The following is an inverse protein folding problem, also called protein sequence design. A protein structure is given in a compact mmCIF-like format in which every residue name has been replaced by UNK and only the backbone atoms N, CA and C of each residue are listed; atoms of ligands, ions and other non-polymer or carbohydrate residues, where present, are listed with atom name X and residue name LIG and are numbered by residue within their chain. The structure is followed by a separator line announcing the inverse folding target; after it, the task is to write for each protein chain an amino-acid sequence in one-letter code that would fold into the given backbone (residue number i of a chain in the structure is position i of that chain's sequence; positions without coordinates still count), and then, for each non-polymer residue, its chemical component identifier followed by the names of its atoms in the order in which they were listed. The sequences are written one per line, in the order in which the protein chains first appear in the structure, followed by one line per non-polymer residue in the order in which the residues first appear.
data_IF_531441794652
#
_entry.id   IF_531441794652
#
_cell.length_a   1.000
_cell.length_b   1.000
_cell.length_c   1.000
_cell.angle_alpha   90.00
_cell.angle_beta   90.00
_cell.angle_gamma   90.00
#
_symmetry.space_group_name_H-M   'P 1'
#
loop_
_entity.id
_entity.type
_entity.pdbx_description
1 polymer ?
#
# COMPACT_ATOMS: atom_id res chain seq x y z
N UNK A 1 6.65 33.52 -5.73
CA UNK A 1 5.27 32.56 -5.94
C UNK A 1 5.43 31.06 -5.01
N UNK A 2 4.47 31.71 -4.47
CA UNK A 2 4.02 30.15 -3.42
C UNK A 2 3.83 28.75 -4.05
N UNK A 3 4.72 27.80 -3.70
CA UNK A 3 4.68 26.99 -4.69
C UNK A 3 4.01 25.96 -3.44
N UNK A 4 3.14 24.70 -3.93
CA UNK A 4 2.60 23.70 -3.73
C UNK A 4 2.93 21.87 -3.63
N UNK A 5 2.25 21.38 -2.80
CA UNK A 5 2.63 19.85 -3.26
C UNK A 5 0.89 19.66 -2.92
N UNK A 6 0.53 18.81 -4.17
CA UNK A 6 -0.61 18.44 -4.20
C UNK A 6 -0.18 16.55 -3.61
N UNK A 7 -1.20 16.29 -3.43
CA UNK A 7 -1.26 14.88 -2.50
C UNK A 7 -2.65 14.55 -3.51
N UNK A 8 -2.65 13.27 -4.53
CA UNK A 8 -3.78 12.64 -4.39
C UNK A 8 -3.81 11.08 -3.18
N UNK A 9 -4.71 11.49 -2.57
CA UNK A 9 -5.69 10.83 -1.54
C UNK A 9 -6.28 9.32 -1.66
N UNK A 10 -5.48 8.10 -1.06
CA UNK A 10 -6.36 6.78 -1.21
C UNK A 10 -7.80 6.84 -1.24
N UNK A 11 -8.42 6.42 -1.55
CA UNK A 11 -9.94 6.20 -1.13
C UNK A 11 -10.25 4.05 -1.09
N UNK A 12 -10.67 3.92 -0.16
CA UNK A 12 -11.39 2.38 -0.08
C UNK A 12 -12.85 2.61 0.06
N UNK A 13 -13.64 2.20 -0.86
CA UNK A 13 -15.02 2.39 -1.17
C UNK A 13 -15.51 4.15 -1.10
N UNK A 14 -16.36 4.16 0.20
CA UNK A 14 -16.67 5.46 0.46
C UNK A 14 -16.09 6.19 1.77
N UNK A 15 -14.52 5.46 2.09
CA UNK A 15 -13.92 5.98 3.21
C UNK A 15 -12.30 6.37 2.73
N UNK A 16 -11.85 7.31 3.40
CA UNK A 16 -10.33 7.48 3.30
C UNK A 16 -10.16 5.98 3.45
N UNK A 17 -8.75 5.93 2.96
CA UNK A 17 -7.71 4.70 3.10
C UNK A 17 -6.73 5.26 4.28
N UNK A 18 -6.75 3.74 5.11
CA UNK A 18 -6.17 4.15 6.45
C UNK A 18 -4.72 4.79 6.60
N UNK A 19 -4.04 4.66 5.30
CA UNK A 19 -2.61 5.34 4.92
C UNK A 19 -2.78 6.41 4.30
N UNK A 20 -3.40 7.22 4.29
CA UNK A 20 -4.21 8.35 4.03
C UNK A 20 -2.96 9.48 4.96
N UNK A 21 -3.20 9.59 6.10
CA UNK A 21 -2.02 10.21 6.44
C UNK A 21 -0.78 10.24 6.94
N UNK A 22 -0.78 8.69 6.47
CA UNK A 22 0.80 8.53 6.12
C UNK A 22 1.30 9.23 4.54
N UNK A 23 0.53 9.14 3.77
CA UNK A 23 0.58 9.83 2.51
C UNK A 23 0.82 11.28 2.10
N UNK A 24 0.24 11.89 3.56
CA UNK A 24 0.12 13.17 3.43
C UNK A 24 1.39 13.98 4.74
N UNK A 25 2.10 12.92 5.32
CA UNK A 25 2.78 13.31 6.19
C UNK A 25 4.26 12.74 4.61
N UNK A 26 4.47 12.19 4.13
CA UNK A 26 5.55 12.34 3.08
C UNK A 26 5.40 13.47 1.68
N UNK A 27 4.01 13.93 1.70
CA UNK A 27 3.73 15.07 1.18
C UNK A 27 4.16 16.42 1.69
N UNK A 28 4.34 16.37 3.40
CA UNK A 28 4.98 17.54 4.13
C UNK A 28 6.36 17.87 4.08
N UNK A 29 6.95 16.46 4.04
CA UNK A 29 8.56 16.62 3.83
C UNK A 29 9.00 17.18 2.68
N UNK A 30 7.92 17.82 1.39
CA UNK A 30 8.52 18.81 1.16
C UNK A 30 8.73 19.90 1.45
N UNK A 31 8.26 20.10 2.12
CA UNK A 31 8.29 22.02 3.27
C UNK A 31 7.22 22.96 2.48
N UNK A 32 6.18 22.45 1.79
CA UNK A 32 5.09 23.16 1.09
C UNK A 32 4.16 23.04 1.62
N UNK A 33 3.05 23.68 1.82
CA UNK A 33 1.71 23.48 1.70
C UNK A 33 0.80 22.71 1.25
N UNK A 34 0.01 21.63 1.69
CA UNK A 34 -0.08 20.12 1.06
C UNK A 34 -1.45 20.75 0.83
N UNK A 35 -1.74 20.70 -0.64
CA UNK A 35 -3.60 20.26 -0.77
C UNK A 35 -3.92 18.66 -1.04
N UNK A 36 -4.90 18.51 -0.94
CA UNK A 36 -4.95 17.00 -1.05
C UNK A 36 -6.00 16.62 -2.12
N UNK A 37 -5.84 16.00 -3.15
CA UNK A 37 -7.38 15.60 -4.21
C UNK A 37 -7.72 14.69 -3.83
N UNK A 38 -9.21 14.90 -3.55
CA UNK A 38 -9.97 13.69 -3.19
C UNK A 38 -11.17 13.24 -3.92
N UNK A 39 -11.47 12.21 -4.75
CA UNK A 39 -12.25 11.86 -5.74
C UNK A 39 -13.28 10.09 -5.71
N UNK A 40 -14.51 11.04 -5.04
CA UNK A 40 -15.09 10.44 -4.46
C UNK A 40 -16.29 11.08 -3.53
N UNK A 41 -16.85 10.58 -3.07
CA UNK A 41 -18.53 10.72 -2.46
C UNK A 41 -17.78 12.09 -1.06
N UNK A 42 -18.68 13.15 -1.20
CA UNK A 42 -18.82 14.20 -0.21
C UNK A 42 -18.30 13.92 1.17
N UNK A 43 -18.46 12.67 1.82
CA UNK A 43 -17.76 12.30 2.87
C UNK A 43 -16.83 11.93 3.28
N UNK A 44 -16.22 11.17 1.87
CA UNK A 44 -14.40 11.40 2.17
C UNK A 44 -13.86 12.32 1.87
N UNK A 45 -13.98 13.50 1.11
CA UNK A 45 -13.70 14.78 1.35
C UNK A 45 -13.44 15.57 2.32
N UNK A 46 -14.85 15.07 3.30
CA UNK A 46 -15.04 15.60 5.08
C UNK A 46 -13.96 15.37 5.53
N UNK A 47 -13.80 13.69 5.63
CA UNK A 47 -12.53 13.32 6.46
C UNK A 47 -11.49 13.80 5.46
N UNK A 48 -11.14 13.90 4.55
CA UNK A 48 -9.77 14.63 4.33
C UNK A 48 -9.15 15.41 5.12
N UNK A 49 -10.37 16.71 4.98
CA UNK A 49 -10.67 18.19 5.26
C UNK A 49 -9.84 17.77 7.21
N UNK A 50 -9.86 17.13 7.65
CA UNK A 50 -9.35 16.95 9.31
C UNK A 50 -8.36 16.38 8.92
N UNK A 51 -7.46 15.59 8.45
CA UNK A 51 -6.19 15.14 8.08
C UNK A 51 -5.14 16.88 8.30
N UNK A 52 -4.15 16.31 9.58
CA UNK A 52 -3.36 17.12 10.19
C UNK A 52 -2.37 17.29 8.90
N UNK A 53 -1.97 18.35 8.30
CA UNK A 53 -1.15 18.99 7.74
C UNK A 53 -1.84 18.77 5.84
N UNK A 54 -3.07 18.47 6.15
CA UNK A 54 -3.74 19.35 4.68
C UNK A 54 -3.99 20.88 4.66
N UNK A 55 -3.70 21.31 4.06
CA UNK A 55 -3.89 23.23 3.76
C UNK A 55 -5.54 23.30 2.82
N UNK A 56 -5.64 22.44 2.10
CA UNK A 56 -6.94 22.47 1.30
C UNK A 56 -7.22 21.22 0.79
N UNK A 57 -8.65 20.76 0.86
CA UNK A 57 -8.88 19.67 -0.41
C UNK A 57 -9.69 19.91 -1.33
N UNK A 58 -9.34 19.56 -2.52
CA UNK A 58 -9.60 19.80 -3.81
C UNK A 58 -10.73 18.02 -4.01
N UNK A 59 -11.90 18.44 -4.32
CA UNK A 59 -12.63 17.55 -4.10
C UNK A 59 -13.62 17.20 -5.72
N UNK A 60 -13.70 16.11 -6.14
CA UNK A 60 -14.25 15.81 -7.65
C UNK A 60 -15.05 14.57 -6.49
N UNK A 61 -16.22 15.25 -7.25
CA UNK A 61 -17.56 14.17 -6.66
C UNK A 61 -17.55 12.99 -7.27
N UNK A 62 -16.74 12.46 -8.19
CA UNK A 62 -17.24 11.34 -8.95
C UNK A 62 -15.39 10.83 -9.16
N UNK A 63 -15.52 9.62 -8.83
CA UNK A 63 -13.79 8.94 -9.29
C UNK A 63 -13.54 8.47 -10.99
N UNK A 64 -12.54 8.60 -10.90
CA UNK A 64 -12.06 8.71 -12.59
C UNK A 64 -12.37 7.14 -12.97
N UNK A 65 -12.85 6.82 -14.25
CA UNK A 65 -13.37 5.29 -14.35
C UNK A 65 -11.74 5.17 -14.53
N UNK A 66 -10.78 5.45 -15.01
CA UNK A 66 -9.49 5.04 -15.42
C UNK A 66 -8.04 5.82 -15.07
N UNK A 67 -7.00 5.25 -15.31
CA UNK A 67 -5.73 5.88 -15.04
C UNK A 67 -5.45 6.99 -16.12
N UNK A 68 -6.38 7.41 -17.10
CA UNK A 68 -6.33 8.11 -18.66
C UNK A 68 -7.20 9.16 -18.00
N UNK A 69 -8.20 9.34 -17.75
CA UNK A 69 -9.07 10.27 -17.13
C UNK A 69 -8.62 10.87 -16.05
N UNK A 70 -8.06 10.06 -14.72
CA UNK A 70 -7.30 10.66 -13.48
C UNK A 70 -6.50 11.41 -14.00
N UNK A 71 -5.21 10.93 -14.52
CA UNK A 71 -3.75 11.41 -14.92
C UNK A 71 -4.41 12.86 -15.73
N UNK A 72 -5.76 13.08 -16.41
CA UNK A 72 -5.89 14.58 -17.43
C UNK A 72 -6.16 15.38 -16.68
N UNK A 73 -6.98 15.06 -14.73
CA UNK A 73 -7.17 15.70 -14.03
C UNK A 73 -6.23 16.37 -13.29
N UNK A 74 -5.32 15.33 -13.09
CA UNK A 74 -4.08 16.02 -12.38
C UNK A 74 -2.96 16.70 -13.10
N UNK A 75 -2.89 16.19 -14.91
CA UNK A 75 -2.08 17.19 -15.37
C UNK A 75 -2.49 18.59 -15.56
N UNK A 76 -4.16 18.96 -15.94
CA UNK A 76 -5.24 20.05 -15.17
C UNK A 76 -4.72 20.73 -14.28
N UNK A 77 -4.56 19.98 -13.18
CA UNK A 77 -3.80 21.02 -11.88
C UNK A 77 -2.37 21.31 -11.75
N UNK A 78 -1.42 20.17 -12.41
CA UNK A 78 -0.39 20.39 -12.01
C UNK A 78 0.23 22.00 -12.19
N UNK A 79 0.06 22.51 -13.22
CA UNK A 79 0.92 24.07 -13.56
C UNK A 79 0.97 25.00 -12.12
N UNK A 80 -0.19 24.48 -10.85
CA UNK A 80 0.01 25.12 -10.12
C UNK A 80 0.72 24.57 -8.61
N UNK A 81 1.31 23.50 -8.60
CA UNK A 81 2.15 22.39 -8.34
C UNK A 81 3.39 22.10 -8.63
N UNK A 82 4.33 22.21 -7.82
CA UNK A 82 5.12 21.53 -8.02
C UNK A 82 5.83 20.05 -8.00
N UNK A 83 5.07 19.54 -6.89
CA UNK A 83 5.05 18.15 -6.64
C UNK A 83 3.86 17.73 -6.96
N UNK A 84 3.89 16.27 -7.19
CA UNK A 84 2.41 15.57 -7.07
C UNK A 84 3.01 14.44 -6.51
N UNK A 85 2.34 13.93 -5.28
CA UNK A 85 2.18 12.79 -4.49
C UNK A 85 1.11 12.17 -4.63
N UNK A 86 1.27 10.46 -4.73
CA UNK A 86 0.60 9.56 -4.52
C UNK A 86 1.02 8.11 -3.64
N UNK A 87 0.13 7.55 -2.75
CA UNK A 87 0.47 6.31 -2.67
C UNK A 87 1.00 5.29 -3.50
N UNK A 88 2.15 4.55 -3.34
CA UNK A 88 2.07 3.69 -4.19
C UNK A 88 1.52 2.26 -4.67
N UNK A 89 0.40 3.03 -4.90
CA UNK A 89 -1.05 1.46 -5.11
C UNK A 89 -0.65 1.43 -7.00
N UNK A 90 -1.83 1.03 -7.63
CA UNK A 90 -1.63 0.70 -8.81
C UNK A 90 -2.38 1.55 -9.75
N UNK A 91 -3.54 2.31 -9.53
CA UNK A 91 -3.99 3.88 -10.23
C UNK A 91 -3.01 4.85 -10.23
N UNK A 92 -2.21 4.82 -9.08
CA UNK A 92 -1.10 5.75 -9.13
C UNK A 92 -0.06 5.55 -9.74
N UNK A 93 0.57 4.10 -9.84
CA UNK A 93 1.39 3.77 -10.43
C UNK A 93 1.20 4.09 -12.57
N UNK A 94 -0.31 3.43 -12.24
CA UNK A 94 -0.70 3.87 -14.06
C UNK A 94 -0.89 5.33 -14.32
N UNK A 95 -1.41 6.29 -13.77
CA UNK A 95 -2.01 7.10 -14.07
C UNK A 95 -0.49 8.43 -13.49
N UNK A 96 0.37 8.05 -12.91
CA UNK A 96 1.36 9.29 -12.33
C UNK A 96 2.41 9.27 -13.47
N UNK A 97 3.35 8.46 -14.20
CA UNK A 97 4.20 8.34 -15.16
C UNK A 97 3.04 9.00 -16.31
N UNK A 98 1.95 8.70 -17.02
CA UNK A 98 1.13 9.86 -17.81
C UNK A 98 1.34 11.32 -17.17
N UNK A 99 0.90 11.85 -16.26
CA UNK A 99 0.83 12.87 -15.69
C UNK A 99 2.33 13.47 -15.37
N UNK A 100 3.26 12.91 -15.18
CA UNK A 100 4.54 13.52 -15.30
C UNK A 100 5.13 13.88 -17.17
N UNK A 101 4.82 12.85 -18.01
CA UNK A 101 4.61 12.84 -19.75
C UNK A 101 3.80 14.35 -20.43
N UNK A 102 2.78 14.16 -19.38
CA UNK A 102 1.79 15.36 -20.13
C UNK A 102 2.61 16.58 -19.62
N UNK A 103 3.33 17.15 -18.91
CA UNK A 103 3.71 18.16 -18.21
C UNK A 103 5.05 18.61 -17.85
N UNK A 104 5.78 17.33 -18.57
CA UNK A 104 7.40 17.36 -18.36
C UNK A 104 7.71 17.48 -17.60
N UNK A 105 7.41 16.69 -16.21
CA UNK A 105 8.15 16.48 -15.00
C UNK A 105 8.67 15.10 -14.76
N UNK A 106 9.81 15.19 -13.68
CA UNK A 106 10.41 14.21 -13.49
C UNK A 106 9.13 13.08 -12.72
N UNK A 107 9.76 11.55 -12.61
CA UNK A 107 8.66 10.86 -12.37
C UNK A 107 9.84 9.64 -10.86
N UNK A 108 9.31 9.50 -10.05
CA UNK A 108 9.98 8.93 -9.04
C UNK A 108 9.03 7.75 -8.40
N UNK A 109 9.28 6.60 -8.42
CA UNK A 109 8.04 5.16 -8.27
C UNK A 109 8.71 4.51 -6.53
N UNK A 110 8.30 4.27 -5.68
CA UNK A 110 8.37 3.57 -4.69
C UNK A 110 9.03 4.19 -3.75
N UNK A 111 9.04 5.43 -3.34
CA UNK A 111 10.16 6.15 -2.70
C UNK A 111 9.65 5.83 -1.09
N UNK A 112 10.83 6.01 0.00
CA UNK A 112 11.00 5.58 1.42
C UNK A 112 10.95 6.49 2.23
N UNK A 113 11.59 7.82 1.36
CA UNK A 113 12.17 8.57 2.60
C UNK A 113 12.45 9.85 1.65
N UNK A 114 12.21 10.98 2.00
CA UNK A 114 12.19 12.52 1.70
C UNK A 114 13.35 13.11 2.57
N UNK A 115 14.52 13.15 1.68
CA UNK A 115 15.55 14.26 2.84
C UNK A 115 15.08 15.84 3.23
N UNK A 116 15.07 16.36 1.66
CA UNK A 116 14.54 17.61 1.49
C UNK A 116 13.83 17.49 0.54
N UNK A 117 13.64 18.69 -0.13
CA UNK A 117 12.61 18.87 -1.32
C UNK A 117 12.94 18.53 -2.46
N UNK A 118 14.34 18.39 -2.47
CA UNK A 118 15.22 17.97 -4.16
C UNK A 118 15.78 17.04 -3.86
N UNK A 119 15.59 15.89 -2.45
CA UNK A 119 16.10 14.42 -2.79
C UNK A 119 15.77 13.64 -2.13
N UNK A 120 14.97 12.13 -2.75
CA UNK A 120 14.45 11.39 -2.38
C UNK A 120 15.27 10.17 -2.36
N UNK A 121 14.98 8.92 -1.79
CA UNK A 121 14.80 7.74 -1.67
C UNK A 121 14.50 6.61 -1.71
N UNK A 122 15.01 5.89 -2.70
CA UNK A 122 13.43 4.72 -3.21
C UNK A 122 14.92 3.46 -3.04
N UNK A 123 13.79 2.36 -2.81
CA UNK A 123 14.67 0.85 -3.14
C UNK A 123 14.99 0.66 -5.02
N UNK A 124 15.93 -0.01 -5.00
CA UNK A 124 16.30 -0.63 -6.66
C UNK A 124 16.69 -1.88 -6.19
N UNK A 125 16.89 -2.87 -6.92
CA UNK A 125 17.35 -4.25 -7.03
C UNK A 125 16.34 -5.17 -6.09
N UNK A 126 15.26 -4.98 -6.36
CA UNK A 126 13.68 -5.73 -5.21
C UNK A 126 14.55 -5.39 -3.72
N UNK A 127 14.72 -4.10 -3.31
CA UNK A 127 15.48 -3.01 -1.88
C UNK A 127 16.88 -4.16 -1.58
N UNK A 128 17.09 -4.27 -2.55
CA UNK A 128 18.58 -4.68 -2.14
C UNK A 128 19.58 -3.35 -2.13
N UNK A 129 19.34 -2.65 -2.67
CA UNK A 129 20.01 -1.43 -2.11
C UNK A 129 19.41 -0.22 -2.20
N UNK A 130 19.53 1.10 -1.65
CA UNK A 130 18.53 2.28 -2.00
C UNK A 130 19.24 3.46 -2.28
N UNK A 131 18.65 3.80 -3.04
CA UNK A 131 19.21 5.25 -4.09
C UNK A 131 18.79 6.59 -3.88
N UNK A 132 19.26 7.61 -3.59
CA UNK A 132 19.22 9.05 -3.07
C UNK A 132 19.15 9.53 -4.76
N UNK A 133 17.89 10.25 -4.71
CA UNK A 133 18.18 10.72 -6.21
C UNK A 133 17.84 11.95 -5.85
N UNK A 134 18.62 13.12 -6.80
CA UNK A 134 18.35 14.45 -6.68
C UNK A 134 17.36 14.94 -7.76
N UNK A 135 17.08 15.72 -7.79
CA UNK A 135 15.91 16.40 -8.79
C UNK A 135 15.26 17.51 -8.73
N UNK A 136 15.84 18.22 -9.87
CA UNK A 136 15.58 19.28 -10.60
C UNK A 136 14.41 19.77 -11.02
N UNK A 137 13.87 20.87 -10.93
CA UNK A 137 12.21 20.91 -11.28
C UNK A 137 11.15 20.31 -10.73
N UNK A 138 9.85 20.17 -11.48
CA UNK A 138 9.19 19.88 -11.14
C UNK A 138 8.67 18.62 -11.29
N UNK A 139 8.03 17.48 -9.98
CA UNK A 139 8.31 16.44 -9.78
C UNK A 139 6.64 15.72 -9.69
N UNK A 140 6.72 14.40 -10.23
CA UNK A 140 5.51 13.54 -10.02
C UNK A 140 6.58 12.48 -8.96
N UNK A 141 5.28 12.05 -8.04
CA UNK A 141 6.04 10.68 -7.46
C UNK A 141 4.79 9.29 -6.78
N UNK A 142 5.32 8.38 -6.73
CA UNK A 142 4.51 7.64 -5.72
C UNK A 142 5.12 7.13 -4.45
N UNK A 143 4.94 7.50 -3.27
CA UNK A 143 5.55 7.30 -1.96
C UNK A 143 5.11 5.28 -1.35
N UNK A 144 5.62 4.68 -0.94
CA UNK A 144 5.40 3.72 0.16
C UNK A 144 4.64 4.24 1.62
N UNK A 145 3.50 4.08 1.66
CA UNK A 145 2.93 4.81 2.71
C UNK A 145 3.85 4.03 3.99
N UNK A 146 3.69 3.17 4.12
CA UNK A 146 4.34 2.10 5.15
C UNK A 146 5.45 2.89 5.82
N UNK A 147 6.25 3.52 4.84
CA UNK A 147 7.56 4.27 5.51
C UNK A 147 7.76 5.12 6.32
N UNK A 148 6.35 5.86 6.39
CA UNK A 148 5.97 7.14 7.06
C UNK A 148 4.93 7.07 8.02
N UNK A 149 5.44 7.90 9.19
CA UNK A 149 4.73 7.60 10.22
C UNK A 149 3.25 8.50 9.97
N UNK A 150 2.07 7.58 9.91
CA UNK A 150 0.64 9.28 9.84
C UNK A 150 0.48 10.16 10.81
N UNK A 151 0.11 11.01 10.36
CA UNK A 151 -0.53 12.72 10.82
C UNK A 151 -1.81 11.69 11.56
N UNK A 152 -1.58 12.45 13.13
CA UNK A 152 -2.92 13.10 13.93
C UNK A 152 -4.63 13.52 12.90
N UNK A 153 -5.49 13.39 13.25
CA UNK A 153 -6.36 14.25 13.09
C UNK A 153 -6.51 15.73 13.49
N UNK A 154 -6.74 16.85 12.96
CA UNK A 154 -7.07 18.06 13.34
C UNK A 154 -8.63 17.78 13.81
N UNK A 155 -8.74 19.16 14.95
CA UNK A 155 -9.65 19.24 15.73
C UNK A 155 -10.85 19.84 14.22
N UNK A 156 -10.29 20.71 13.74
CA UNK A 156 -11.07 21.85 12.80
C UNK A 156 -10.94 21.62 11.67
N UNK A 157 -11.72 21.19 10.13
CA UNK A 157 -11.60 21.11 8.84
C UNK A 157 -11.32 22.10 8.09
N UNK A 158 -10.30 22.00 7.12
CA UNK A 158 -9.92 23.01 6.51
C UNK A 158 -10.74 23.11 4.90
N UNK A 159 -10.81 24.30 4.43
CA UNK A 159 -12.12 24.44 3.39
C UNK A 159 -11.98 23.30 1.99
N UNK A 160 -13.02 23.55 1.48
CA UNK A 160 -12.88 21.98 0.42
C UNK A 160 -13.27 22.78 -0.52
N UNK A 161 -12.57 22.22 -1.76
CA UNK A 161 -13.11 23.14 -3.25
C UNK A 161 -13.84 22.56 -4.14
N UNK A 162 -14.56 22.23 -4.78
CA UNK A 162 -14.89 21.61 -5.26
C UNK A 162 -14.57 22.04 -7.16
N UNK A 163 -14.23 20.96 -7.56
CA UNK A 163 -13.70 20.43 -8.60
C UNK A 163 -14.79 20.66 -10.09
N UNK A 164 -14.74 20.97 -11.09
CA UNK A 164 -15.67 20.36 -11.81
C UNK A 164 -15.05 19.07 -12.74
N UNK A 165 -16.33 18.58 -13.49
CA UNK A 165 -15.86 17.17 -13.65
C UNK A 165 -14.87 16.78 -15.15
N UNK A 166 -14.26 16.21 -15.38
CA UNK A 166 -13.32 16.19 -16.57
C UNK A 166 -14.00 14.81 -16.96
N UNK A 167 -13.78 15.29 -18.64
CA UNK A 167 -14.69 14.19 -19.65
C UNK A 167 -13.77 12.82 -19.38
N UNK A 168 -14.58 11.70 -19.47
CA UNK A 168 -14.05 10.60 -19.04
C UNK A 168 -13.01 10.19 -20.69
N UNK A 169 -12.12 9.39 -20.61
CA UNK A 169 -11.17 8.92 -21.74
C UNK A 169 -11.49 7.90 -22.15
N UNK A 170 -12.45 8.16 -23.08
CA UNK A 170 -12.70 7.02 -23.91
C UNK A 170 -12.56 6.06 -24.73
N UNK A 171 -11.46 5.23 -24.53
CA UNK A 171 -10.45 4.69 -24.63
C UNK A 171 -10.68 3.51 -24.23
N UNK A 172 -10.95 3.19 -22.80
CA UNK A 172 -10.88 2.25 -21.63
C UNK A 172 -12.81 2.53 -20.97
N UNK A 173 -13.21 1.39 -20.47
CA UNK A 173 -14.89 2.29 -19.72
C UNK A 173 -14.61 0.53 -18.80
N UNK A 174 -14.83 1.18 -17.69
CA UNK A 174 -14.89 0.22 -16.34
C UNK A 174 -16.45 -0.74 -16.75
N UNK A 175 -16.36 -2.23 -16.87
CA UNK A 175 -17.64 -2.38 -16.70
C UNK A 175 -18.05 -3.05 -15.05
N UNK A 176 -17.29 -3.33 -14.81
CA UNK A 176 -17.77 -3.94 -13.34
C UNK A 176 -16.51 -3.47 -12.25
N UNK A 177 -16.64 -3.91 -11.17
CA UNK A 177 -15.59 -4.43 -9.62
C UNK A 177 -16.26 -5.57 -8.96
N UNK A 178 -15.17 -6.59 -9.07
CA UNK A 178 -15.56 -7.64 -8.27
C UNK A 178 -14.38 -7.60 -6.88
N UNK A 179 -14.81 -7.16 -6.01
CA UNK A 179 -14.71 -7.02 -4.30
C UNK A 179 -14.59 -8.94 -3.92
N UNK A 180 -13.47 -9.30 -3.68
CA UNK A 180 -13.96 -10.26 -2.47
C UNK A 180 -13.87 -10.44 -1.82
N UNK A 181 -15.03 -11.16 -1.23
CA UNK A 181 -15.86 -10.91 0.31
C UNK A 181 -14.62 -10.72 1.72
N UNK A 182 -15.22 -9.58 2.13
CA UNK A 182 -14.15 -8.78 3.38
C UNK A 182 -14.64 -9.22 4.50
N UNK A 183 -14.65 -10.60 4.75
CA UNK A 183 -14.64 -11.19 6.52
C UNK A 183 -13.03 -10.80 7.24
N UNK A 184 -12.14 -10.34 6.56
CA UNK A 184 -10.75 -10.32 7.08
C UNK A 184 -10.47 -9.21 6.93
N UNK A 185 -9.66 -7.93 7.42
CA UNK A 185 -8.91 -7.21 7.52
C UNK A 185 -8.32 -7.24 5.85
N UNK A 186 -8.21 -6.17 5.03
CA UNK A 186 -7.29 -5.88 4.18
C UNK A 186 -6.09 -5.98 4.26
N UNK A 187 -4.86 -7.08 3.30
CA UNK A 187 -3.35 -7.39 3.46
C UNK A 187 -2.79 -6.11 3.62
N UNK A 188 -3.02 -5.05 3.00
CA UNK A 188 -1.70 -4.05 3.46
C UNK A 188 -1.94 -3.22 4.42
N UNK A 189 -3.16 -3.37 4.99
CA UNK A 189 -3.33 -2.86 6.13
C UNK A 189 -3.61 -3.46 7.19
N UNK A 190 -3.39 -4.70 6.94
CA UNK A 190 -3.42 -5.70 8.79
C UNK A 190 -2.18 -5.54 9.62
N UNK A 191 -2.36 -5.46 10.97
CA UNK A 191 -1.45 -5.38 11.65
C UNK A 191 -0.89 -6.60 11.84
N UNK A 192 -1.72 -7.66 11.30
CA UNK A 192 -0.76 -9.28 11.60
C UNK A 192 -1.36 -9.65 9.86
N UNK A 193 -0.27 -10.66 9.54
CA UNK A 193 -0.26 -11.31 8.47
C UNK A 193 0.21 -12.23 8.50
N UNK A 194 -0.81 -13.30 8.31
CA UNK A 194 -0.69 -15.08 8.13
C UNK A 194 -0.45 -15.77 6.79
N UNK A 195 0.52 -16.18 6.19
CA UNK A 195 0.86 -16.44 4.94
C UNK A 195 1.34 -17.54 4.76
N UNK A 196 0.31 -18.34 3.74
CA UNK A 196 0.79 -20.02 3.42
C UNK A 196 1.74 -19.71 2.08
N UNK A 197 3.00 -20.43 1.87
CA UNK A 197 3.74 -21.19 0.90
C UNK A 197 2.97 -22.03 0.41
N UNK A 198 3.82 -22.40 -0.22
CA UNK A 198 3.88 -24.25 -1.70
C UNK A 198 4.70 -25.25 -0.91
N UNK A 199 4.46 -25.09 0.44
CA UNK A 199 4.46 -25.83 2.27
C UNK A 199 3.65 -26.57 2.21
N UNK A 200 2.56 -25.52 2.13
CA UNK A 200 1.22 -25.99 2.65
C UNK A 200 0.25 -27.29 1.91
N UNK A 201 1.16 -27.50 0.68
CA UNK A 201 0.72 -28.65 -0.11
C UNK A 201 -0.90 -28.75 -1.30
N UNK A 202 -1.53 -28.24 -0.29
CA UNK A 202 -3.08 -28.51 -1.27
C UNK A 202 -3.52 -27.21 -0.75
N UNK A 203 -4.86 -26.91 -1.72
CA UNK A 203 -5.89 -25.53 -1.19
C UNK A 203 -6.47 -25.91 -0.25
N UNK A 204 -7.34 -27.13 0.20
CA UNK A 204 -7.99 -27.56 1.45
C UNK A 204 -6.75 -26.94 2.71
N UNK A 205 -5.60 -27.26 2.78
CA UNK A 205 -4.62 -26.63 3.64
C UNK A 205 -4.46 -25.82 4.01
N UNK A 206 -4.99 -24.29 2.99
CA UNK A 206 -5.10 -23.22 3.43
C UNK A 206 -5.88 -22.76 4.76
N UNK A 207 -6.87 -23.58 5.10
CA UNK A 207 -7.76 -23.41 6.40
C UNK A 207 -6.77 -23.30 7.34
N UNK A 208 -5.50 -23.71 7.21
CA UNK A 208 -5.14 -23.86 8.87
C UNK A 208 -4.37 -22.54 8.83
N UNK A 209 -3.46 -22.00 8.01
CA UNK A 209 -3.36 -20.77 8.12
C UNK A 209 -4.36 -19.35 7.97
N UNK A 210 -6.01 -19.89 7.63
CA UNK A 210 -6.75 -19.04 7.81
C UNK A 210 -7.27 -18.95 9.27
N UNK A 211 -7.43 -20.06 9.89
CA UNK A 211 -7.72 -20.79 11.22
C UNK A 211 -6.37 -19.52 12.07
N UNK A 212 -5.74 -19.59 11.85
CA UNK A 212 -4.57 -18.68 12.62
C UNK A 212 -5.11 -17.53 12.61
N UNK A 213 -4.90 -16.50 11.68
CA UNK A 213 -5.00 -15.52 11.16
C UNK A 213 -6.30 -15.01 11.58
N UNK A 214 -7.35 -15.51 11.43
CA UNK A 214 -8.35 -15.08 12.06
C UNK A 214 -8.82 -15.25 13.71
N UNK A 215 -7.59 -16.36 14.30
CA UNK A 215 -7.73 -15.94 15.59
C UNK A 215 -6.80 -15.04 16.17
N UNK A 216 -5.43 -14.42 15.44
CA UNK A 216 -5.05 -13.08 15.23
C UNK A 216 -6.17 -11.84 15.07
N UNK A 217 -6.83 -12.05 14.50
CA UNK A 217 -7.70 -11.08 14.00
C UNK A 217 -6.68 -10.36 12.35
N UNK A 218 -6.29 -10.78 12.00
CA UNK A 218 -5.08 -10.79 10.78
C UNK A 218 -5.76 -11.00 9.59
N UNK A 219 -4.64 -10.59 8.66
CA UNK A 219 -5.22 -10.68 7.31
C UNK A 219 -4.67 -12.32 6.46
N UNK A 220 -4.84 -12.76 5.73
CA UNK A 220 -4.39 -14.25 5.03
C UNK A 220 -3.87 -13.30 3.77
N UNK A 221 -1.86 -14.21 3.69
CA UNK A 221 -1.25 -14.23 2.88
C UNK A 221 -1.11 -15.27 1.91
N UNK A 222 -0.40 -15.24 1.01
CA UNK A 222 0.26 -16.70 -0.06
C UNK A 222 1.39 -16.05 -0.63
N UNK A 223 2.71 -17.39 -0.58
CA UNK A 223 3.33 -16.71 -1.72
C UNK A 223 3.17 -17.32 -3.15
N UNK A 224 3.33 -16.31 -3.84
CA UNK A 224 3.69 -16.78 -5.74
C UNK A 224 3.58 -18.00 -6.15
N UNK A 225 4.05 -19.04 -5.33
CA UNK A 225 4.47 -20.39 -5.46
C UNK A 225 3.09 -21.32 -5.08
N UNK A 226 2.63 -20.86 -4.47
CA UNK A 226 1.05 -21.04 -3.45
C UNK A 226 0.24 -20.77 -4.20
N UNK A 227 -0.16 -19.18 -4.87
CA UNK A 227 -1.03 -18.88 -5.79
C UNK A 227 -0.69 -19.59 -7.28
N UNK A 228 0.30 -19.68 -8.03
CA UNK A 228 0.53 -20.49 -9.26
C UNK A 228 -0.02 -22.08 -8.63
N UNK A 229 0.12 -22.51 -7.97
CA UNK A 229 -0.29 -24.02 -7.37
C UNK A 229 -2.02 -24.13 -7.41
N UNK A 230 -2.72 -22.60 -7.44
CA UNK A 230 -3.89 -22.79 -7.07
C UNK A 230 -4.55 -22.95 -5.82
N UNK A 231 -3.44 -22.96 -4.58
CA UNK A 231 -3.83 -22.88 -3.36
C UNK A 231 -4.42 -21.57 -2.64
N UNK A 232 -3.99 -20.54 -3.29
CA UNK A 232 -4.84 -19.15 -3.12
C UNK A 232 -4.82 -18.40 -4.21
N UNK A 233 -5.79 -17.42 -3.96
CA UNK A 233 -6.30 -16.55 -5.01
C UNK A 233 -5.12 -15.30 -5.28
N UNK A 234 -4.91 -14.49 -6.50
CA UNK A 234 -3.93 -13.47 -6.57
C UNK A 234 -3.98 -12.62 -5.68
N UNK A 235 -5.01 -11.98 -5.57
CA UNK A 235 -5.53 -11.16 -4.61
C UNK A 235 -4.96 -10.80 -3.60
N UNK A 236 -4.45 -12.39 -2.54
CA UNK A 236 -3.77 -12.29 -1.48
C UNK A 236 -2.50 -12.70 -1.55
N UNK A 237 -1.80 -12.54 -2.90
CA UNK A 237 -0.39 -12.82 -3.10
C UNK A 237 0.09 -11.87 -2.52
N UNK A 238 1.29 -12.58 -1.33
CA UNK A 238 2.71 -11.10 -1.12
C UNK A 238 4.36 -11.44 -1.45
N UNK A 239 4.85 -10.24 -1.96
CA UNK A 239 5.79 -10.65 -2.79
C UNK A 239 5.73 -9.38 -4.03
N UNK A 240 7.00 -9.33 -4.36
CA UNK A 240 7.43 -8.36 -5.27
C UNK A 240 6.18 -8.16 -6.33
N UNK A 241 5.74 -8.49 -7.34
CA UNK A 241 4.81 -9.01 -7.85
C UNK A 241 3.09 -8.94 -7.62
N UNK A 242 3.25 -9.07 -6.43
CA UNK A 242 1.83 -8.97 -5.33
C UNK A 242 1.60 -7.67 -4.72
N UNK A 243 1.01 -7.92 -3.70
CA UNK A 243 0.86 -6.83 -2.55
C UNK A 243 2.67 -6.52 -1.42
N UNK A 244 2.48 -5.59 -1.35
CA UNK A 244 3.45 -5.50 -0.72
C UNK A 244 2.89 -5.26 1.10
N UNK A 245 3.44 -5.56 2.22
CA UNK A 245 2.70 -5.66 3.16
C UNK A 245 4.00 -5.12 4.10
N UNK A 246 3.24 -4.44 5.29
CA UNK A 246 4.54 -4.11 6.91
C UNK A 246 3.47 -4.06 8.07
N UNK A 247 3.15 -5.69 8.19
CA UNK A 247 2.58 -5.64 9.46
C UNK A 247 3.34 -5.47 10.99
N UNK A 248 2.71 -5.47 11.95
CA UNK A 248 3.53 -5.45 13.30
C UNK A 248 3.91 -6.85 13.25
N UNK A 249 3.15 -8.44 12.97
CA UNK A 249 3.45 -9.36 12.65
C UNK A 249 3.70 -10.26 11.39
N UNK A 250 4.16 -10.69 11.27
CA UNK A 250 4.48 -11.09 9.44
C UNK A 250 4.58 -13.28 10.01
N UNK A 251 3.73 -14.23 9.80
CA UNK A 251 4.12 -15.25 10.14
C UNK A 251 3.75 -16.13 8.88
N UNK A 252 5.35 -16.49 8.29
CA UNK A 252 5.47 -17.19 7.04
C UNK A 252 5.51 -18.63 7.05
N UNK A 253 4.45 -19.61 6.81
CA UNK A 253 4.35 -20.85 7.34
C UNK A 253 4.64 -21.89 5.75
N UNK A 254 5.39 -22.51 5.72
CA UNK A 254 5.92 -23.38 4.54
C UNK A 254 6.64 -22.57 3.20
N UNK A 255 7.17 -21.27 3.57
CA UNK A 255 7.28 -19.97 3.01
C UNK A 255 9.09 -20.37 2.73
N UNK A 256 9.10 -20.50 1.36
CA UNK A 256 10.84 -20.63 1.31
C UNK A 256 11.77 -19.56 1.27
N UNK A 257 11.75 -18.44 1.02
CA UNK A 257 12.34 -17.40 1.51
C UNK A 257 12.90 -16.42 0.13
N UNK A 258 12.31 -17.06 -0.59
CA UNK A 258 12.60 -16.66 -2.46
C UNK A 258 12.45 -14.87 -2.36
N UNK A 259 13.86 -13.95 -3.09
CA UNK A 259 13.64 -12.91 -2.51
C UNK A 259 12.38 -11.98 -3.26
N UNK A 260 12.02 -12.40 -3.87
CA UNK A 260 10.59 -12.13 -4.32
C UNK A 260 9.64 -11.63 -3.54
N UNK A 261 9.64 -12.79 -2.77
CA UNK A 261 8.45 -13.16 -1.26
C UNK A 261 9.30 -12.05 -0.62
N UNK A 262 10.39 -12.10 -0.15
CA UNK A 262 10.92 -11.19 1.10
C UNK A 262 11.18 -10.14 0.48
N UNK A 263 10.98 -9.09 -0.78
CA UNK A 263 10.98 -7.74 -0.96
C UNK A 263 9.43 -7.28 -0.55
N UNK A 264 8.41 -8.24 -0.24
CA UNK A 264 6.83 -8.22 -0.37
C UNK A 264 6.90 -8.00 1.16
N UNK A 265 7.64 -8.22 2.35
CA UNK A 265 7.75 -8.29 3.51
C UNK A 265 8.55 -7.73 4.36
N UNK A 266 9.71 -7.50 3.67
CA UNK A 266 10.43 -7.15 4.65
C UNK A 266 10.80 -5.20 5.13
N UNK A 267 9.45 -4.79 5.82
CA UNK A 267 9.33 -3.86 6.10
C UNK A 267 7.99 -4.46 7.23
N UNK A 268 8.13 -5.34 7.63
CA UNK A 268 7.39 -5.97 8.60
C UNK A 268 8.04 -5.76 10.35
N UNK A 269 7.52 -5.87 11.34
CA UNK A 269 8.29 -5.24 12.35
C UNK A 269 8.95 -6.75 13.09
N UNK A 270 7.60 -7.93 12.71
CA UNK A 270 8.47 -9.03 13.25
C UNK A 270 8.08 -9.85 12.16
N UNK A 271 8.52 -10.71 11.72
CA UNK A 271 9.10 -11.75 10.89
C UNK A 271 8.77 -13.33 11.72
N UNK A 272 8.43 -13.79 11.74
CA UNK A 272 8.10 -15.13 11.99
C UNK A 272 8.29 -16.64 11.36
N UNK A 273 9.00 -17.22 10.95
CA UNK A 273 8.94 -18.68 10.28
C UNK A 273 8.78 -20.15 10.38
N UNK A 274 8.05 -20.28 10.09
CA UNK A 274 8.01 -22.09 10.41
C UNK A 274 8.08 -22.64 8.73
N UNK A 275 9.00 -23.70 9.21
CA UNK A 275 9.80 -24.33 7.74
C UNK A 275 10.04 -25.68 8.75
N UNK A 276 9.58 -27.24 7.68
CA UNK A 276 10.33 -27.82 7.71
C UNK A 276 11.20 -28.43 7.81
N UNK A 277 12.32 -27.28 6.53
CA UNK A 277 13.44 -27.20 5.67
C UNK A 277 14.34 -26.21 7.06
N UNK A 278 15.15 -27.06 7.75
CA UNK A 278 16.47 -25.90 8.25
C UNK A 278 16.86 -24.91 7.78
N UNK A 279 17.22 -24.90 6.35
CA UNK A 279 18.27 -24.43 5.40
C UNK A 279 17.17 -23.72 4.99
N UNK A 280 15.93 -23.30 4.81
CA UNK A 280 15.25 -22.58 4.14
C UNK A 280 15.78 -21.05 4.10
N UNK A 281 15.59 -20.21 3.20
CA UNK A 281 16.78 -18.87 3.33
C UNK A 281 15.63 -18.24 3.95
N UNK A 282 14.39 -18.63 4.09
CA UNK A 282 13.35 -17.36 4.93
C UNK A 282 13.17 -17.56 6.36
N UNK A 283 14.61 -18.01 7.00
CA UNK A 283 15.19 -18.44 8.23
C UNK A 283 15.80 -17.48 8.05
N UNK A 284 16.69 -16.64 7.35
CA UNK A 284 18.00 -15.67 7.66
C UNK A 284 17.37 -14.21 7.13
N UNK A 285 15.67 -14.32 7.08
CA UNK A 285 15.08 -12.69 7.51
C UNK A 285 14.12 -13.16 8.75
N UNK A 286 13.70 -13.77 9.11
CA UNK A 286 12.76 -14.07 9.94
C UNK A 286 14.01 -13.44 11.20
N UNK A 287 12.70 -12.44 12.17
CA UNK A 287 13.76 -12.13 13.64
C UNK A 287 12.90 -14.12 14.66
N UNK A 288 12.08 -14.63 14.71
CA UNK A 288 12.17 -15.92 15.13
C UNK A 288 11.86 -17.19 14.04
N UNK A 289 12.32 -17.96 13.82
CA UNK A 289 12.67 -19.37 13.49
C UNK A 289 12.14 -20.65 14.20
N UNK A 290 10.78 -21.48 13.47
CA UNK A 290 10.49 -22.63 13.82
C UNK A 290 10.89 -23.83 12.76
N UNK A 291 11.98 -24.71 13.22
CA UNK A 291 11.80 -25.65 12.36
C UNK A 291 10.87 -27.46 12.90
N UNK A 292 9.79 -27.42 11.85
CA UNK A 292 8.94 -27.77 12.16
C UNK A 292 7.64 -28.48 11.32
N UNK A 293 7.16 -29.42 11.64
CA UNK A 293 6.00 -29.48 10.00
C UNK A 293 4.42 -28.07 11.04
N UNK A 294 4.40 -27.61 9.65
CA UNK A 294 3.42 -26.47 9.98
C UNK A 294 2.40 -27.49 10.39
N UNK A 295 1.59 -28.17 9.46
CA UNK A 295 0.36 -29.33 10.29
C UNK A 295 0.42 -29.38 11.56
N UNK A 296 1.37 -29.59 12.54
CA UNK A 296 1.44 -29.53 14.29
C UNK A 296 1.71 -28.69 14.46
N UNK A 297 2.78 -27.13 14.44
CA UNK A 297 2.45 -26.11 14.66
C UNK A 297 1.56 -25.06 14.69
N UNK A 298 1.07 -24.72 13.32
CA UNK A 298 -0.31 -24.24 13.23
C UNK A 298 -1.44 -24.25 14.04
N UNK A 299 -1.71 -25.47 14.62
CA UNK A 299 -3.04 -26.02 15.07
C UNK A 299 -2.38 -26.16 16.59
N UNK A 300 -1.46 -25.65 17.28
CA UNK A 300 -0.92 -25.96 18.41
C UNK A 300 -0.75 -24.74 18.99
N UNK A 301 -0.43 -23.60 18.03
CA UNK A 301 -0.21 -22.43 18.13
C UNK A 301 -1.57 -21.98 18.12
N UNK A 302 -2.37 -21.57 16.79
CA UNK A 302 -3.74 -21.25 17.31
C UNK A 302 -4.93 -21.56 18.41
N UNK A 303 -4.02 -23.30 19.45
CA UNK A 303 -4.82 -23.51 20.17
C UNK A 303 -4.00 -22.80 21.68
N UNK A 304 -3.24 -22.31 21.66
CA UNK A 304 -2.03 -21.49 22.90
C UNK A 304 -2.08 -19.97 22.80
N UNK A 305 -3.01 -19.35 21.85
CA UNK A 305 -3.00 -18.10 21.55
C UNK A 305 -5.19 -17.99 22.27
N UNK A 306 -4.70 -16.90 23.43
CA UNK A 306 -6.48 -16.76 23.65
C UNK A 306 -7.17 -16.68 22.91
N UNK A 307 -8.11 -16.45 22.94
CA UNK A 307 -9.73 -15.94 22.30
C UNK A 307 -10.09 -14.76 21.85
N UNK A 308 -10.06 -14.24 20.83
CA UNK A 308 -9.98 -12.74 20.61
C UNK A 308 -11.13 -12.43 21.27
N UNK A 309 -11.15 -11.23 22.06
CA UNK A 309 -11.82 -10.77 23.10
C UNK A 309 -12.19 -11.29 24.21
N UNK A 310 -11.40 -11.86 24.75
CA UNK A 310 -11.04 -12.15 26.19
C UNK A 310 -10.47 -11.06 26.73
#
# INVERSE_FOLDING_TARGET
MTSFTLVLLPIDGEVLDAGAGRVVAAAQAFGQPVHALVQGPAAVAAQAARLQGVARVLHAETAPPNAETLARRIAALAERYDTVVAAHGMLARAALPRVAALTGRAYLSDVTAIPSRRSVVRPIYAGSAMATVQVEGALCLTVRASAFEPLADRAAPVDIEALAPVEPDGRSRLLGRETAGQDRPDLTRARVVVAGGRGVGAAEHMRLVEALADRLGGAVGASRAAVDAGFAPNSVQVGQTGKVVAPELYIAAGISGAIQHVAGIKDAKVIVAINKDPDAPIFAHADIGLVGDLFEVLPALAQALPARGA
#
